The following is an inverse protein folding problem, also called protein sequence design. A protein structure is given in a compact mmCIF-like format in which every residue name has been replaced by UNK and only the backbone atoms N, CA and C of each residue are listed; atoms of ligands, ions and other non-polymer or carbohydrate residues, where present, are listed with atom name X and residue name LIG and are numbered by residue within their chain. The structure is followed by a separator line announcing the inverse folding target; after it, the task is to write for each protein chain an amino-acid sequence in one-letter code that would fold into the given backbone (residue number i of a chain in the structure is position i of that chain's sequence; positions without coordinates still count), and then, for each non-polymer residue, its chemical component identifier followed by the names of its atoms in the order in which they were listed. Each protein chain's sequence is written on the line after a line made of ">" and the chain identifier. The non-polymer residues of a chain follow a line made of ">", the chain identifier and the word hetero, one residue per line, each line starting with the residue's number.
data_IF_125743966343
#
_entry.id   IF_125743966343
#
_cell.length_a   1.000
_cell.length_b   1.000
_cell.length_c   1.000
_cell.angle_alpha   90.00
_cell.angle_beta   90.00
_cell.angle_gamma   90.00
#
_symmetry.space_group_name_H-M   'P 1'
#
loop_
_entity.id
_entity.type
_entity.pdbx_description
1 polymer ?
#
# COMPACT_ATOMS: atom_id res chain seq x y z
N UNK A 1 -11.49 13.07 11.37
CA UNK A 1 -10.25 12.38 10.36
C UNK A 1 -10.50 11.35 11.16
N UNK A 2 -9.33 10.61 11.02
CA UNK A 2 -8.73 9.04 10.96
C UNK A 2 -7.56 9.46 11.36
N UNK A 3 -6.77 8.95 12.17
CA UNK A 3 -5.40 8.84 13.08
C UNK A 3 -5.26 7.20 12.28
N UNK A 4 -4.26 7.33 11.45
CA UNK A 4 -3.95 5.83 11.00
C UNK A 4 -2.16 5.47 11.97
N UNK A 5 -2.28 4.71 12.83
CA UNK A 5 -1.27 4.31 13.29
C UNK A 5 -0.44 3.21 13.04
N UNK A 6 -1.30 1.79 12.09
CA UNK A 6 -0.31 1.34 11.71
C UNK A 6 -1.12 0.79 10.43
N UNK A 7 -0.41 0.01 9.85
CA UNK A 7 0.14 -0.47 8.27
C UNK A 7 0.14 -1.57 7.54
N UNK A 8 -0.35 -2.72 6.97
CA UNK A 8 -0.08 -3.38 6.32
C UNK A 8 0.31 -4.23 4.86
N UNK A 9 0.90 -3.78 3.76
CA UNK A 9 1.22 -4.25 2.77
C UNK A 9 0.75 -5.71 2.24
N UNK A 10 0.56 -5.23 1.35
CA UNK A 10 -0.10 -6.56 0.63
C UNK A 10 -0.04 -6.63 -1.50
N UNK A 11 0.97 -7.12 -2.09
CA UNK A 11 0.59 -7.47 -3.31
C UNK A 11 0.94 -9.05 -3.19
N UNK A 12 0.08 -10.04 -4.34
CA UNK A 12 0.92 -11.25 -4.70
C UNK A 12 2.83 -11.36 -5.56
N UNK A 13 3.13 -12.22 -6.16
CA UNK A 13 4.58 -12.46 -6.24
C UNK A 13 5.39 -11.92 -7.39
N UNK A 14 4.19 -11.11 -8.36
CA UNK A 14 5.42 -9.91 -8.81
C UNK A 14 4.98 -8.53 -8.47
N UNK A 15 4.73 -8.54 -6.97
CA UNK A 15 5.02 -7.02 -6.22
C UNK A 15 6.91 -6.93 -5.92
N UNK A 16 6.70 -5.62 -6.24
CA UNK A 16 8.37 -5.26 -6.09
C UNK A 16 8.62 -4.23 -4.99
N UNK A 17 7.25 -3.05 -5.25
CA UNK A 17 7.10 -1.85 -3.67
C UNK A 17 6.01 -1.68 -3.76
N UNK A 18 5.42 -1.25 -3.00
CA UNK A 18 4.35 -0.82 -2.47
C UNK A 18 4.58 0.32 -1.42
N UNK A 19 3.54 1.26 -1.78
CA UNK A 19 3.67 2.79 -1.57
C UNK A 19 2.12 3.84 -1.33
N UNK A 20 1.89 4.30 -0.09
CA UNK A 20 0.79 4.86 0.45
C UNK A 20 1.00 5.89 0.38
N UNK A 21 0.34 7.32 0.61
CA UNK A 21 0.69 9.00 0.69
C UNK A 21 -0.61 9.11 0.95
N UNK A 22 -0.56 10.17 1.48
CA UNK A 22 -1.91 11.15 1.91
C UNK A 22 -1.50 12.77 0.87
N UNK A 23 -2.54 12.75 0.08
CA UNK A 23 -2.80 14.17 -0.79
C UNK A 23 -4.09 15.18 -0.29
N UNK A 24 -3.69 16.00 -0.21
CA UNK A 24 -4.49 17.42 0.26
C UNK A 24 -4.32 18.56 -0.96
N UNK A 25 -5.50 19.00 -1.69
CA UNK A 25 -5.86 19.72 -2.25
C UNK A 25 -4.73 19.72 -3.56
N UNK A 26 -4.28 18.46 -3.82
CA UNK A 26 -3.15 18.00 -5.14
C UNK A 26 -1.69 18.30 -4.40
N UNK A 27 -1.30 18.45 -3.44
CA UNK A 27 -0.36 18.21 -2.72
C UNK A 27 0.27 16.93 -1.92
N UNK A 28 1.01 16.39 -2.11
CA UNK A 28 1.19 15.46 -1.09
C UNK A 28 1.92 16.02 -0.08
N UNK A 29 1.54 15.51 1.13
CA UNK A 29 1.60 15.92 2.25
C UNK A 29 2.13 14.73 3.45
N UNK A 30 1.83 13.79 3.27
CA UNK A 30 2.47 12.62 4.77
C UNK A 30 2.84 11.12 3.40
N UNK A 31 3.77 10.67 4.05
CA UNK A 31 4.01 9.42 3.40
C UNK A 31 3.58 8.12 4.71
N UNK A 32 2.18 7.57 4.33
CA UNK A 32 1.48 6.52 5.07
C UNK A 32 2.59 5.52 5.49
N UNK A 33 3.25 4.82 4.32
CA UNK A 33 3.72 3.54 4.16
C UNK A 33 4.78 3.75 2.75
N UNK A 34 5.39 3.56 2.83
CA UNK A 34 6.53 2.84 1.74
C UNK A 34 7.54 1.88 1.62
N UNK A 35 7.41 0.82 1.05
CA UNK A 35 8.39 -0.42 0.79
C UNK A 35 8.83 -0.71 -0.47
N UNK A 36 10.21 0.02 -0.92
CA UNK A 36 11.22 0.10 -2.32
C UNK A 36 11.34 -1.21 -2.08
N UNK A 37 11.50 -2.01 -1.37
CA UNK A 37 12.17 -3.54 -1.41
C UNK A 37 11.40 -4.45 -0.70
N UNK A 38 9.90 -4.42 -1.55
CA UNK A 38 8.97 -5.25 -0.57
C UNK A 38 9.05 -6.40 -1.56
N UNK A 39 8.67 -7.29 -0.48
CA UNK A 39 8.75 -8.99 -0.68
C UNK A 39 7.20 -9.62 -0.23
N UNK A 40 6.75 -10.50 -1.26
CA UNK A 40 5.89 -11.20 -1.23
C UNK A 40 5.70 -12.09 -0.20
N UNK A 41 6.66 -12.82 0.05
CA UNK A 41 7.24 -13.55 1.21
C UNK A 41 6.96 -12.48 2.94
N UNK A 42 7.69 -11.10 2.75
CA UNK A 42 7.35 -10.72 3.89
C UNK A 42 6.53 -9.62 4.05
N UNK A 43 5.22 -9.87 4.31
CA UNK A 43 4.12 -9.02 4.74
C UNK A 43 3.86 -8.65 6.41
N UNK A 44 4.65 -7.96 6.87
CA UNK A 44 3.89 -7.80 8.51
C UNK A 44 3.09 -6.15 8.24
N UNK A 45 2.93 -6.73 9.92
CA UNK A 45 1.76 -5.07 9.80
C UNK A 45 3.31 -4.68 10.96
N UNK A 46 3.51 -3.02 10.43
CA UNK A 46 3.86 -2.52 10.84
C UNK A 46 3.42 -0.94 11.54
N UNK A 47 3.89 -0.90 12.77
CA UNK A 47 3.39 0.19 12.89
C UNK A 47 4.15 1.62 12.72
N UNK A 48 3.67 2.97 12.53
CA UNK A 48 4.43 4.03 11.63
C UNK A 48 4.94 4.36 12.75
N UNK A 49 5.88 5.30 12.64
CA UNK A 49 6.97 6.02 13.40
C UNK A 49 6.00 7.31 13.42
N UNK A 50 5.45 7.61 12.78
CA UNK A 50 4.33 8.65 13.10
C UNK A 50 3.38 8.55 12.65
N UNK A 51 1.83 8.72 13.18
CA UNK A 51 0.62 8.70 13.15
C UNK A 51 0.68 9.76 11.71
N UNK A 52 -0.71 9.08 11.04
CA UNK A 52 -1.08 9.97 9.59
C UNK A 52 -2.22 10.15 9.99
N UNK A 53 -2.50 12.11 10.03
CA UNK A 53 -3.93 12.59 10.35
C UNK A 53 -4.75 12.71 8.92
N UNK A 54 -5.91 11.53 8.28
CA UNK A 54 -6.52 12.24 7.43
C UNK A 54 -7.73 12.55 7.73
N UNK A 55 -7.81 14.05 7.00
CA UNK A 55 -9.32 14.66 6.95
C UNK A 55 -10.10 14.48 6.21
N UNK A 56 -11.18 14.65 6.50
CA UNK A 56 -12.41 14.39 5.05
C UNK A 56 -11.66 15.28 4.14
N UNK A 57 -11.74 14.79 2.73
CA UNK A 57 -11.63 15.62 1.60
C UNK A 57 -9.88 14.84 1.46
N UNK A 58 -8.96 15.03 2.08
CA UNK A 58 -8.05 14.06 1.83
C UNK A 58 -8.33 12.98 0.57
N UNK A 59 -7.43 12.54 -0.01
CA UNK A 59 -7.00 11.51 -0.50
C UNK A 59 -5.90 10.34 -0.40
N UNK A 60 -6.07 9.26 -0.12
CA UNK A 60 -5.09 8.29 0.01
C UNK A 60 -4.82 7.47 -1.49
N UNK A 61 -3.48 7.96 -2.04
CA UNK A 61 -3.34 7.09 -3.34
C UNK A 61 -2.16 5.91 -2.70
N UNK A 62 -2.53 4.73 -3.08
CA UNK A 62 -1.70 3.38 -3.26
C UNK A 62 -1.11 2.72 -4.61
N UNK A 63 -0.06 3.24 -4.38
CA UNK A 63 0.49 2.55 -5.95
C UNK A 63 1.93 1.21 -5.60
N UNK A 64 1.28 0.93 -6.57
CA UNK A 64 1.71 -0.47 -6.00
C UNK A 64 3.01 -0.73 -7.53
N UNK A 65 4.64 -0.99 -7.83
CA UNK A 65 5.18 -1.76 -8.68
C UNK A 65 5.53 -2.95 -8.69
N UNK A 66 5.35 -3.48 -9.52
CA UNK A 66 5.64 -5.26 -10.24
C UNK A 66 6.15 -5.29 -11.18
N UNK A 67 7.40 -6.85 -11.48
CA UNK A 67 8.08 -6.92 -12.06
C UNK A 67 7.56 -8.74 -12.51
N UNK A 68 6.92 -8.86 -14.01
CA UNK A 68 6.59 -9.45 -14.72
C UNK A 68 7.59 -9.82 -15.76
N UNK A 69 8.98 -9.85 -15.88
CA UNK A 69 9.70 -10.89 -16.48
C UNK A 69 9.84 -12.40 -16.37
N UNK A 70 9.39 -12.86 -15.75
CA UNK A 70 9.13 -14.35 -15.13
C UNK A 70 7.66 -14.37 -15.58
N UNK A 71 6.52 -14.10 -16.42
CA UNK A 71 5.65 -14.53 -16.64
C UNK A 71 5.59 -14.27 -18.01
N UNK A 72 4.80 -15.75 -18.82
CA UNK A 72 4.76 -16.12 -20.39
C UNK A 72 3.09 -15.10 -20.41
N UNK A 73 2.19 -14.44 -19.58
CA UNK A 73 1.17 -14.33 -20.30
C UNK A 73 0.87 -13.23 -19.13
N UNK A 74 -0.11 -12.00 -19.52
CA UNK A 74 -0.24 -10.68 -19.15
C UNK A 74 -1.21 -11.34 -17.27
N UNK A 75 -0.57 -10.54 -16.94
CA UNK A 75 -0.78 -10.74 -15.38
C UNK A 75 -1.92 -9.45 -14.60
N UNK A 76 -3.20 -10.21 -14.42
CA UNK A 76 -4.54 -9.47 -14.17
C UNK A 76 -4.65 -9.71 -12.49
N UNK A 77 -5.37 -8.58 -11.99
CA UNK A 77 -5.81 -8.27 -10.76
C UNK A 77 -6.92 -9.46 -10.28
N UNK A 78 -6.52 -9.92 -9.37
CA UNK A 78 -7.51 -11.27 -9.28
C UNK A 78 -6.74 -11.97 -7.34
N UNK A 79 -7.67 -13.24 -7.59
CA UNK A 79 -7.42 -13.91 -5.94
C UNK A 79 -6.28 -14.99 -6.20
N UNK A 80 -5.82 -15.50 -7.37
CA UNK A 80 -5.03 -16.52 -7.80
C UNK A 80 -3.33 -15.88 -7.22
N UNK A 81 -2.96 -16.87 -7.28
CA UNK A 81 -1.38 -16.53 -6.76
C UNK A 81 -0.52 -15.63 -7.75
N UNK A 82 -1.25 -16.35 -9.29
CA UNK A 82 -0.38 -15.92 -10.19
C UNK A 82 -1.40 -14.60 -10.95
N UNK A 83 -2.27 -14.18 -9.96
CA UNK A 83 -3.01 -12.99 -10.39
C UNK A 83 -2.55 -12.06 -9.75
N UNK A 84 -2.86 -10.60 -9.27
CA UNK A 84 -2.01 -9.81 -8.55
C UNK A 84 -3.25 -8.74 -7.86
N UNK A 85 -2.49 -8.39 -6.99
CA UNK A 85 -3.34 -7.06 -5.65
C UNK A 85 -2.14 -5.94 -5.03
N UNK A 86 -2.92 -5.07 -5.09
CA UNK A 86 -2.45 -3.91 -4.51
C UNK A 86 -3.50 -3.73 -3.37
N UNK A 87 -2.60 -3.84 -2.05
CA UNK A 87 -3.27 -3.50 -1.17
C UNK A 87 -2.80 -2.86 0.09
N UNK A 88 -3.24 -1.88 1.02
CA UNK A 88 -2.96 -1.51 1.83
C UNK A 88 -3.92 -1.51 3.18
N UNK A 89 -3.57 -2.55 3.91
CA UNK A 89 -4.84 -2.70 5.11
C UNK A 89 -4.52 -1.42 6.23
N UNK A 90 -4.96 -0.64 6.94
CA UNK A 90 -4.85 0.56 7.08
C UNK A 90 -5.28 0.39 8.75
N UNK A 91 -4.50 0.50 9.33
CA UNK A 91 -5.06 0.74 10.98
C UNK A 91 -5.39 1.94 11.53
N UNK A 92 -6.48 2.35 12.05
CA UNK A 92 -6.85 3.58 12.07
C UNK A 92 -7.63 3.52 13.30
N UNK A 93 -8.05 5.01 14.04
CA UNK A 93 -9.18 5.36 15.11
C UNK A 93 -9.41 6.74 15.23
N UNK A 94 -10.71 7.48 15.61
CA UNK A 94 -11.40 6.53 15.81
C UNK A 94 -12.43 5.97 14.44
N UNK A 95 -13.10 5.20 14.84
CA UNK A 95 -14.05 4.05 13.98
C UNK A 95 -14.96 5.07 13.96
#
# INVERSE_FOLDING_TARGET
>A
GIYIFASQLHTHLAGRGVRTVLVREGVELEVVQDDQHFSAEYQPIRVLRKMVNALQGDVLITKCTYNTEDRSKPTVGGFGIMEEMCVNYIHYYPR
#
